data_IF_164357783675
#
_entry.id   IF_164357783675
#
_cell.length_a   1.000
_cell.length_b   1.000
_cell.length_c   1.000
_cell.angle_alpha   90.00
_cell.angle_beta   90.00
_cell.angle_gamma   90.00
#
_symmetry.space_group_name_H-M   'P 1'
#
loop_
_entity.id
_entity.type
_entity.pdbx_description
1 polymer ?
#
# COMPACT_ATOMS: atom_id res chain seq x y z
N UNK A 1 -9.89 6.02 20.05
CA UNK A 1 -8.90 6.39 20.77
C UNK A 1 -7.22 5.66 20.49
N UNK A 2 -6.66 6.11 19.40
CA UNK A 2 -5.64 4.91 19.47
C UNK A 2 -3.93 5.06 19.99
N UNK A 3 -4.57 3.81 20.84
CA UNK A 3 -3.35 3.90 21.51
C UNK A 3 -2.54 2.30 21.46
N UNK A 4 -1.31 2.48 21.34
CA UNK A 4 -0.59 1.08 21.06
C UNK A 4 0.60 0.98 22.96
N UNK A 5 0.01 -0.25 23.25
CA UNK A 5 1.09 -0.33 23.90
C UNK A 5 2.59 -1.22 24.03
N UNK A 6 3.27 -0.44 24.45
CA UNK A 6 5.01 -1.05 23.97
C UNK A 6 5.29 -1.50 25.21
N UNK A 7 5.05 -3.37 24.15
CA UNK A 7 5.90 -4.59 25.11
C UNK A 7 7.22 -4.64 25.19
N UNK A 8 7.79 -4.47 26.20
CA UNK A 8 9.12 -4.99 26.40
C UNK A 8 9.70 -3.72 25.71
N UNK A 9 10.76 -3.34 25.77
CA UNK A 9 11.57 -1.54 25.58
C UNK A 9 11.90 -1.27 24.03
N UNK A 10 11.14 -2.37 23.01
CA UNK A 10 11.17 -2.47 21.42
C UNK A 10 9.77 -1.48 21.65
N UNK A 11 10.60 0.10 21.13
CA UNK A 11 9.76 1.30 20.84
C UNK A 11 9.88 0.52 19.36
N UNK A 12 10.60 0.50 18.68
CA UNK A 12 10.74 0.69 17.36
C UNK A 12 9.92 -0.12 16.89
N UNK A 13 9.43 -1.62 17.66
CA UNK A 13 8.58 -2.89 16.61
C UNK A 13 7.21 -2.05 17.21
N UNK A 14 6.97 -1.18 18.51
CA UNK A 14 4.92 -0.70 18.43
C UNK A 14 4.86 0.45 17.73
N UNK A 15 6.22 1.43 17.12
CA UNK A 15 5.85 2.56 15.82
C UNK A 15 5.58 2.02 14.77
N UNK A 16 6.44 0.57 14.63
CA UNK A 16 5.94 0.31 13.06
C UNK A 16 4.62 -0.38 13.45
N UNK A 17 3.94 -1.43 14.34
CA UNK A 17 2.64 -1.22 14.29
C UNK A 17 1.83 -0.13 14.28
N UNK A 18 1.61 0.87 14.77
CA UNK A 18 0.78 2.15 15.15
C UNK A 18 0.99 2.26 13.33
N UNK A 19 1.87 2.77 12.63
CA UNK A 19 2.18 2.97 11.16
C UNK A 19 1.25 2.37 10.19
N UNK A 20 1.44 0.80 10.75
CA UNK A 20 0.01 -0.35 10.00
C UNK A 20 -1.14 0.03 10.16
N UNK A 21 -1.40 0.22 11.88
CA UNK A 21 -3.08 0.62 12.21
C UNK A 21 -3.15 1.92 11.47
N UNK A 22 -2.94 3.06 11.54
CA UNK A 22 -3.15 4.07 10.72
C UNK A 22 -3.34 3.97 9.60
N UNK A 23 -2.62 3.12 8.64
CA UNK A 23 -2.71 3.11 7.12
C UNK A 23 -4.07 2.50 7.17
N UNK A 24 -4.42 1.22 7.91
CA UNK A 24 -5.80 0.48 8.02
C UNK A 24 -6.83 1.37 8.17
N UNK A 25 -7.07 1.79 9.31
CA UNK A 25 -7.78 2.80 9.78
C UNK A 25 -8.38 4.17 8.67
N UNK A 26 -7.42 3.75 7.54
CA UNK A 26 -7.92 5.34 6.88
C UNK A 26 -7.14 6.77 7.11
N UNK A 27 -6.50 6.67 8.23
CA UNK A 27 -5.63 7.70 8.92
C UNK A 27 -4.78 8.29 8.11
N UNK A 28 -3.57 7.71 6.91
CA UNK A 28 -2.81 7.72 6.86
C UNK A 28 -2.67 9.81 6.51
N UNK A 29 -1.35 10.30 6.38
CA UNK A 29 -1.73 11.26 6.01
C UNK A 29 -2.32 11.59 4.46
N UNK A 30 -2.00 11.04 3.13
CA UNK A 30 -2.08 10.77 2.01
C UNK A 30 -3.40 10.59 1.85
N UNK A 31 -4.15 9.73 2.71
CA UNK A 31 -6.06 9.36 2.63
C UNK A 31 -6.57 11.02 3.38
N UNK A 32 -6.21 11.33 4.40
CA UNK A 32 -6.25 12.80 5.04
C UNK A 32 -6.65 13.71 4.19
N UNK A 33 -5.61 14.09 3.39
CA UNK A 33 -4.87 15.20 2.02
C UNK A 33 -6.05 14.74 1.05
N UNK A 34 -6.57 14.03 1.08
CA UNK A 34 -7.38 13.64 -0.17
C UNK A 34 -8.92 14.25 0.49
N UNK A 35 -9.14 13.93 1.63
CA UNK A 35 -10.54 14.89 1.96
C UNK A 35 -10.41 15.90 2.22
N UNK A 36 -9.51 16.98 2.11
CA UNK A 36 -9.49 17.86 2.38
C UNK A 36 -9.97 19.21 1.27
N UNK A 37 -9.83 18.37 0.00
CA UNK A 37 -9.86 19.15 -1.55
C UNK A 37 -10.96 18.29 -2.13
N UNK A 38 -11.96 19.26 -2.45
CA UNK A 38 -13.02 18.56 -3.69
C UNK A 38 -12.28 18.26 -5.15
N UNK A 39 -12.88 16.95 -5.17
CA UNK A 39 -12.22 16.31 -6.85
C UNK A 39 -13.43 15.81 -7.62
N UNK A 40 -13.39 16.42 -8.51
CA UNK A 40 -14.56 16.46 -9.63
C UNK A 40 -14.94 14.53 -9.80
N UNK A 41 -15.99 14.35 -9.72
CA UNK A 41 -16.63 12.85 -10.03
C UNK A 41 -15.87 12.03 -11.23
N UNK A 42 -15.59 12.79 -12.44
CA UNK A 42 -15.04 11.72 -13.44
C UNK A 42 -13.29 11.99 -13.43
N UNK A 43 -13.10 13.09 -12.82
CA UNK A 43 -11.79 13.00 -12.14
C UNK A 43 -11.69 11.93 -11.83
N UNK A 44 -12.27 11.78 -10.25
CA UNK A 44 -11.90 10.19 -9.33
C UNK A 44 -12.28 9.51 -10.85
N UNK A 45 -13.11 9.35 -11.43
CA UNK A 45 -13.41 8.01 -11.74
C UNK A 45 -12.04 7.73 -12.99
N UNK A 46 -11.21 8.80 -13.42
CA UNK A 46 -10.25 9.00 -14.30
C UNK A 46 -8.85 8.36 -13.44
N UNK A 47 -8.64 8.84 -12.10
CA UNK A 47 -7.55 8.40 -11.39
C UNK A 47 -7.97 7.13 -11.10
N UNK A 48 -8.40 6.45 -10.79
CA UNK A 48 -9.19 5.40 -10.08
C UNK A 48 -8.57 4.23 -11.71
N UNK A 49 -9.80 4.58 -12.84
CA UNK A 49 -8.85 3.81 -13.59
C UNK A 49 -7.23 3.90 -13.64
N UNK A 50 -6.88 5.27 -14.14
CA UNK A 50 -5.50 5.18 -14.19
C UNK A 50 -4.75 3.66 -13.35
N UNK A 51 -5.32 3.98 -12.06
CA UNK A 51 -4.87 3.24 -10.70
C UNK A 51 -5.04 1.53 -10.89
N UNK A 52 -5.73 1.01 -11.39
CA UNK A 52 -6.30 0.45 -12.10
C UNK A 52 -5.34 -0.57 -12.46
N UNK A 53 -5.21 0.25 -14.09
CA UNK A 53 -4.30 0.26 -14.71
C UNK A 53 -3.04 -0.90 -14.37
N UNK A 54 -2.41 0.51 -13.91
CA UNK A 54 -1.13 0.20 -13.23
C UNK A 54 -1.00 -0.76 -12.11
N UNK A 55 -2.04 -0.93 -11.56
CA UNK A 55 -1.48 -2.28 -10.52
C UNK A 55 -1.94 -3.52 -11.63
N UNK A 56 -2.76 -3.81 -12.67
CA UNK A 56 -2.57 -4.74 -13.23
C UNK A 56 -1.10 -4.98 -14.15
N UNK A 57 -0.73 -3.82 -14.52
CA UNK A 57 0.33 -3.74 -15.18
C UNK A 57 1.79 -3.94 -14.13
N UNK A 58 1.08 -3.87 -13.06
CA UNK A 58 2.68 -4.08 -12.03
C UNK A 58 2.79 -5.86 -11.55
N UNK A 59 1.49 -6.02 -11.69
CA UNK A 59 1.24 -7.55 -11.46
C UNK A 59 1.82 -8.60 -12.17
N UNK A 60 1.48 -7.75 -13.53
CA UNK A 60 2.30 -9.11 -14.80
C UNK A 60 3.50 -9.00 -14.70
N UNK A 61 4.19 -7.54 -14.60
CA UNK A 61 5.89 -8.08 -14.09
C UNK A 61 6.37 -8.62 -13.11
N UNK A 62 5.37 -8.69 -12.41
CA UNK A 62 5.62 -9.51 -10.70
C UNK A 62 5.89 -10.77 -11.28
N UNK A 63 5.06 -10.99 -12.02
CA UNK A 63 4.20 -12.85 -11.96
C UNK A 63 5.65 -13.04 -13.35
N UNK A 64 5.97 -12.31 -14.10
CA UNK A 64 7.08 -12.59 -15.28
C UNK A 64 8.43 -12.80 -14.29
N UNK A 65 8.59 -11.73 -13.76
CA UNK A 65 9.81 -11.78 -13.11
C UNK A 65 10.10 -13.11 -12.14
N UNK A 66 8.63 -13.49 -11.36
CA UNK A 66 8.92 -14.48 -10.49
C UNK A 66 8.90 -16.07 -11.39
N UNK A 67 7.87 -15.83 -12.00
CA UNK A 67 8.39 -16.73 -13.86
C UNK A 67 9.73 -17.76 -14.19
N UNK A 68 10.50 -16.00 -14.31
CA UNK A 68 11.80 -16.20 -14.69
C UNK A 68 12.87 -16.54 -13.63
N UNK A 69 12.18 -16.22 -11.97
CA UNK A 69 13.11 -16.48 -11.15
C UNK A 69 12.92 -17.94 -11.12
N UNK A 70 11.94 -18.63 -10.93
CA UNK A 70 11.75 -19.94 -10.61
C UNK A 70 12.24 -21.28 -11.81
N UNK A 71 11.96 -20.54 -13.24
CA UNK A 71 12.98 -21.19 -14.11
C UNK A 71 14.50 -21.19 -13.67
N UNK A 72 15.04 -20.07 -13.92
CA UNK A 72 16.45 -20.03 -13.17
C UNK A 72 16.99 -21.16 -11.97
N UNK A 73 16.13 -20.93 -11.35
CA UNK A 73 16.06 -21.77 -9.86
C UNK A 73 16.09 -23.38 -10.07
N UNK A 74 15.76 -23.77 -11.20
CA UNK A 74 15.18 -24.90 -12.06
C UNK A 74 16.54 -25.29 -12.67
N UNK A 75 17.37 -24.46 -13.33
CA UNK A 75 18.60 -24.45 -13.93
C UNK A 75 17.88 -24.75 -15.61
N UNK A 76 16.83 -24.26 -16.27
CA UNK A 76 16.44 -23.29 -17.36
C UNK A 76 17.13 -22.21 -17.61
#
# INVERSE_FOLDING_TARGET
MLTIEVVGSNVEKALRRLKRTLIQEGLAPRQLRQQTRFVKPSEELRHQRESQERRIALKAVRDQISWILWKKARGF
#
